data_IF_272791804001
#
_entry.id   IF_272791804001
#
_cell.length_a   1.000
_cell.length_b   1.000
_cell.length_c   1.000
_cell.angle_alpha   90.00
_cell.angle_beta   90.00
_cell.angle_gamma   90.00
#
_symmetry.space_group_name_H-M   'P 1'
#
loop_
_entity.id
_entity.type
_entity.pdbx_description
1 polymer ?
#
# COMPACT_ATOMS: atom_id res chain seq x y z
N UNK A 1 43.39 -22.63 -14.10
CA UNK A 1 41.75 -22.61 -13.54
C UNK A 1 40.91 -20.95 -12.98
N UNK A 2 41.34 -20.05 -13.39
CA UNK A 2 40.93 -19.11 -13.19
C UNK A 2 39.55 -19.07 -14.02
N UNK A 3 39.39 -19.01 -15.36
CA UNK A 3 38.75 -19.21 -16.21
C UNK A 3 37.21 -19.85 -16.35
N UNK A 4 36.90 -20.60 -14.89
CA UNK A 4 35.80 -21.08 -14.82
C UNK A 4 34.75 -20.43 -13.66
N UNK A 5 35.67 -19.44 -12.66
CA UNK A 5 34.74 -18.74 -11.52
C UNK A 5 34.00 -17.71 -12.41
N UNK A 6 34.49 -17.16 -13.74
CA UNK A 6 33.96 -15.94 -14.37
C UNK A 6 32.09 -16.30 -14.54
N UNK A 7 31.99 -17.33 -15.09
CA UNK A 7 30.68 -17.80 -15.61
C UNK A 7 29.94 -18.43 -14.63
N UNK A 8 30.64 -18.85 -13.29
CA UNK A 8 29.78 -19.24 -11.80
C UNK A 8 29.38 -17.56 -11.47
N UNK A 9 30.29 -16.49 -11.14
CA UNK A 9 30.03 -15.22 -10.63
C UNK A 9 29.04 -14.32 -11.65
N UNK A 10 29.13 -14.78 -12.68
CA UNK A 10 27.69 -13.91 -13.52
C UNK A 10 26.49 -15.03 -13.76
N UNK A 11 26.41 -16.09 -13.34
CA UNK A 11 25.07 -16.83 -12.85
C UNK A 11 24.53 -16.40 -11.86
N UNK A 12 25.20 -16.18 -10.64
CA UNK A 12 24.82 -15.58 -9.51
C UNK A 12 24.42 -14.18 -9.38
N UNK A 13 24.49 -13.32 -10.27
CA UNK A 13 24.14 -12.07 -10.87
C UNK A 13 23.04 -11.68 -11.66
N UNK A 14 22.39 -13.24 -12.12
CA UNK A 14 21.12 -13.53 -12.64
C UNK A 14 20.17 -13.84 -12.23
N UNK A 15 20.27 -14.36 -10.98
CA UNK A 15 19.52 -14.84 -9.97
C UNK A 15 19.20 -13.84 -9.01
N UNK A 16 19.34 -12.81 -8.63
CA UNK A 16 19.33 -11.77 -8.22
C UNK A 16 18.31 -10.71 -8.58
N UNK A 17 18.08 -10.99 -9.99
CA UNK A 17 17.16 -9.80 -10.50
C UNK A 17 15.68 -10.26 -10.79
N UNK A 18 15.62 -11.70 -10.70
CA UNK A 18 14.21 -12.05 -9.97
C UNK A 18 13.32 -11.62 -8.98
N UNK A 19 13.02 -10.34 -8.69
CA UNK A 19 12.70 -9.71 -8.21
C UNK A 19 10.92 -9.96 -8.79
N UNK A 20 10.08 -11.01 -8.76
CA UNK A 20 8.82 -11.05 -8.96
C UNK A 20 8.19 -9.36 -8.99
N UNK A 21 7.78 -8.65 -9.72
CA UNK A 21 7.23 -7.42 -10.21
C UNK A 21 5.38 -8.15 -9.19
N UNK A 22 5.26 -7.91 -7.85
CA UNK A 22 3.74 -7.63 -7.78
C UNK A 22 2.77 -6.60 -8.47
N UNK A 23 1.64 -7.36 -9.32
CA UNK A 23 0.76 -6.60 -9.60
C UNK A 23 0.43 -5.47 -9.17
N UNK A 24 0.40 -3.74 -8.96
CA UNK A 24 -0.31 -3.16 -8.12
C UNK A 24 -1.39 -2.28 -8.72
N UNK A 25 -2.22 -2.11 -8.11
CA UNK A 25 -3.23 -1.05 -8.51
C UNK A 25 -3.45 -0.18 -7.70
N UNK A 26 -4.16 0.91 -7.83
CA UNK A 26 -5.09 2.16 -6.75
C UNK A 26 -6.71 1.81 -6.24
N UNK A 27 -6.45 2.03 -4.97
CA UNK A 27 -7.97 1.74 -4.46
C UNK A 27 -8.42 3.66 -4.28
N UNK A 28 -9.31 3.83 -4.53
CA UNK A 28 -10.31 4.94 -4.39
C UNK A 28 -11.31 4.98 -3.51
N UNK A 29 -10.90 5.68 -2.42
CA UNK A 29 -12.05 5.77 -1.59
C UNK A 29 -12.93 7.06 -1.49
N UNK A 30 -13.96 7.37 -1.74
CA UNK A 30 -14.93 8.17 -1.48
C UNK A 30 -16.00 8.42 0.02
N UNK A 31 -15.84 8.78 0.72
CA UNK A 31 -16.59 9.40 1.96
C UNK A 31 -17.40 10.25 1.63
N UNK A 32 -18.83 10.02 1.86
CA UNK A 32 -19.84 10.93 1.52
C UNK A 32 -20.74 11.10 3.15
N UNK A 33 -21.86 12.44 2.94
CA UNK A 33 -22.32 12.55 3.62
C UNK A 33 -22.28 12.93 5.32
N UNK A 34 -20.77 13.36 5.53
CA UNK A 34 -19.91 13.99 6.38
C UNK A 34 -21.54 15.95 6.84
N UNK A 35 -21.13 15.65 7.73
CA UNK A 35 -22.38 16.76 8.54
C UNK A 35 -22.10 17.62 9.25
N UNK A 36 -20.74 17.49 9.65
CA UNK A 36 -20.20 18.52 9.68
C UNK A 36 -18.34 18.89 9.44
N UNK A 37 -18.06 19.43 8.16
CA UNK A 37 -16.81 19.84 7.60
C UNK A 37 -15.93 20.25 8.01
N UNK A 38 -15.58 19.82 9.08
CA UNK A 38 -14.50 20.04 9.94
C UNK A 38 -13.29 19.47 10.58
N UNK A 39 -12.04 19.65 11.13
CA UNK A 39 -10.78 19.16 11.46
C UNK A 39 -10.38 18.04 10.53
N UNK A 40 -9.95 16.93 11.14
CA UNK A 40 -9.30 15.69 10.10
C UNK A 40 -9.85 14.55 10.17
N UNK A 41 -9.89 13.92 9.09
CA UNK A 41 -10.33 12.50 9.03
C UNK A 41 -9.11 11.63 8.62
N UNK A 42 -9.02 10.62 9.84
CA UNK A 42 -7.78 9.33 9.39
C UNK A 42 -8.51 8.20 8.53
N UNK A 43 -7.93 7.92 7.73
CA UNK A 43 -8.06 6.70 6.63
C UNK A 43 -7.05 5.71 6.77
N UNK A 44 -7.32 4.30 7.01
CA UNK A 44 -6.54 3.43 7.19
C UNK A 44 -7.35 2.07 6.23
N UNK A 45 -5.95 2.09 5.83
CA UNK A 45 -6.30 0.40 4.69
C UNK A 45 -5.31 -0.64 5.02
N UNK A 46 -6.46 -1.71 5.64
CA UNK A 46 -5.60 -2.65 6.35
C UNK A 46 -5.23 -3.73 5.63
N UNK A 47 -4.44 -5.17 5.82
CA UNK A 47 -3.75 -5.97 4.83
C UNK A 47 -3.94 -7.16 5.51
N UNK A 48 -4.21 -6.97 7.14
CA UNK A 48 -4.74 -7.90 7.68
C UNK A 48 -5.55 -8.16 9.40
N UNK A 49 -6.68 -9.21 9.12
CA UNK A 49 -7.33 -8.87 10.29
C UNK A 49 -7.02 -8.40 11.86
N UNK A 50 -5.71 -9.23 12.00
CA UNK A 50 -5.26 -8.97 13.63
C UNK A 50 -5.01 -7.41 13.93
N UNK A 51 -4.81 -6.68 12.81
CA UNK A 51 -4.63 -5.67 13.35
C UNK A 51 -5.86 -4.52 13.32
N UNK A 52 -7.14 -5.08 12.67
CA UNK A 52 -8.19 -4.06 12.14
C UNK A 52 -9.18 -3.61 13.54
N UNK A 53 -9.51 -2.50 13.77
CA UNK A 53 -8.75 -1.14 12.81
C UNK A 53 -7.81 -0.52 14.38
N UNK A 54 -7.25 -1.14 14.70
CA UNK A 54 -5.90 -0.32 15.20
C UNK A 54 -4.96 0.44 14.75
N UNK A 55 -5.19 1.75 15.51
CA UNK A 55 -4.22 3.01 14.46
C UNK A 55 -2.93 2.02 14.63
N UNK A 56 -1.81 2.49 13.83
CA UNK A 56 -0.39 2.17 13.53
C UNK A 56 -0.64 1.05 13.25
N UNK A 57 -1.09 0.05 13.34
CA UNK A 57 -1.33 -1.85 11.98
C UNK A 57 -2.19 -1.20 10.92
N UNK A 58 -2.53 -0.53 10.27
CA UNK A 58 -3.07 -0.22 8.70
C UNK A 58 -1.64 -0.46 7.94
N UNK A 59 -1.96 -0.69 6.74
CA UNK A 59 -0.91 -0.84 5.63
C UNK A 59 -0.78 0.21 5.18
N UNK A 60 -1.63 0.95 5.22
CA UNK A 60 -1.55 2.91 4.96
C UNK A 60 -2.26 3.31 5.21
N UNK A 61 -1.70 4.46 6.18
CA UNK A 61 -2.60 5.44 6.46
C UNK A 61 -2.32 6.81 5.99
N UNK A 62 -3.66 7.65 5.96
CA UNK A 62 -3.04 9.13 6.01
C UNK A 62 -4.65 10.20 6.75
N UNK A 63 -4.42 11.03 7.05
CA UNK A 63 -5.22 12.23 8.31
C UNK A 63 -5.48 12.98 6.39
N UNK A 64 -6.30 13.59 6.06
CA UNK A 64 -7.29 14.15 5.35
C UNK A 64 -8.45 15.58 6.04
N UNK A 65 -7.82 16.64 5.66
CA UNK A 65 -8.17 17.78 5.87
C UNK A 65 -9.86 17.57 5.52
N UNK A 66 -10.96 17.93 6.15
CA UNK A 66 -12.38 17.57 6.02
C UNK A 66 -12.93 19.07 5.62
N UNK A 67 -13.03 19.42 4.58
CA UNK A 67 -13.20 20.66 3.87
C UNK A 67 -14.66 20.93 3.31
N UNK A 68 -15.59 19.52 2.92
CA UNK A 68 -16.70 19.59 2.89
C UNK A 68 -17.44 18.42 2.73
N UNK A 69 -18.27 18.22 2.39
CA UNK A 69 -19.29 16.98 2.82
C UNK A 69 -18.97 15.71 2.12
N UNK A 70 -17.63 15.48 1.54
CA UNK A 70 -17.49 14.52 0.75
C UNK A 70 -15.72 14.87 0.91
N UNK A 71 -15.48 13.74 1.20
CA UNK A 71 -13.75 13.39 0.71
C UNK A 71 -13.51 12.17 -0.29
N UNK A 72 -12.34 12.15 -0.54
CA UNK A 72 -12.01 11.45 -1.37
C UNK A 72 -10.57 11.12 -1.59
N UNK A 73 -9.95 10.42 -0.84
CA UNK A 73 -8.28 9.48 -0.86
C UNK A 73 -8.23 8.73 -1.81
N UNK A 74 -7.15 8.40 -3.04
CA UNK A 74 -6.29 7.20 -3.22
C UNK A 74 -5.18 6.59 -3.34
N UNK A 75 -5.25 5.28 -2.51
CA UNK A 75 -3.96 4.65 -2.28
C UNK A 75 -3.59 4.18 -3.54
N UNK A 76 -2.36 5.05 -4.01
CA UNK A 76 -1.53 4.04 -4.89
C UNK A 76 -0.83 3.16 -4.33
N UNK A 77 -0.36 2.44 -5.32
CA UNK A 77 0.68 1.01 -5.28
C UNK A 77 0.42 0.42 -4.68
N UNK A 78 -0.82 -0.45 -4.57
CA UNK A 78 -1.23 -1.09 -3.62
C UNK A 78 -1.28 -2.57 -4.09
N UNK A 79 -0.95 -3.66 -3.62
CA UNK A 79 -0.52 -5.13 -4.61
C UNK A 79 -2.04 -5.21 -4.43
N UNK A 80 -1.94 -6.35 -5.33
CA UNK A 80 -3.48 -6.87 -5.40
C UNK A 80 -3.76 -7.94 -4.07
N UNK A 81 -5.11 -7.73 -3.50
CA UNK A 81 -5.18 -8.55 -2.46
C UNK A 81 -6.79 -8.33 -2.47
N UNK A 82 -6.97 -8.46 -0.81
CA UNK A 82 -8.08 -8.03 0.28
C UNK A 82 -7.65 -7.13 1.35
N UNK A 83 -8.56 -5.87 1.44
CA UNK A 83 -8.09 -5.27 2.21
C UNK A 83 -9.33 -5.17 3.36
N UNK A 84 -9.28 -4.32 4.25
CA UNK A 84 -10.17 -3.49 4.81
C UNK A 84 -9.97 -2.05 5.25
N UNK A 85 -11.16 -1.11 5.14
CA UNK A 85 -10.81 0.18 5.45
C UNK A 85 -11.96 0.68 6.18
N UNK A 86 -11.08 1.44 7.29
CA UNK A 86 -11.57 1.92 8.41
C UNK A 86 -10.90 3.67 8.98
#
# INVERSE_FOLDING_TARGET
MKKLYLPLIMSVFVCFVSMAYAQTGMINVEISGIEDPKGLMSIGLYSDEKGFPDDGKEYKGTDVEVTGQTVVYTFKDVPFGTYAIA
#
